data_IF_807870050887
#
_entry.id   IF_807870050887
#
_cell.length_a   1.000
_cell.length_b   1.000
_cell.length_c   1.000
_cell.angle_alpha   90.00
_cell.angle_beta   90.00
_cell.angle_gamma   90.00
#
_symmetry.space_group_name_H-M   'P 1'
#
loop_
_entity.id
_entity.type
_entity.pdbx_description
1 polymer ?
#
# COMPACT_ATOMS: atom_id res chain seq x y z
N UNK A 1 2.29 -13.84 17.24
CA UNK A 1 0.94 -12.63 17.24
C UNK A 1 0.55 -12.50 15.97
N UNK A 2 -0.90 -11.98 15.84
CA UNK A 2 -1.17 -11.83 14.38
C UNK A 2 -0.96 -10.42 14.27
N UNK A 3 0.18 -10.36 13.31
CA UNK A 3 0.86 -8.98 13.29
C UNK A 3 0.17 -7.76 12.52
N UNK A 4 -0.09 -6.68 12.92
CA UNK A 4 -1.07 -6.02 12.47
C UNK A 4 -0.73 -5.46 11.08
N UNK A 5 -1.35 -4.98 10.31
CA UNK A 5 -0.93 -4.72 8.84
C UNK A 5 -0.04 -3.73 8.94
N UNK A 6 -0.05 -2.80 9.71
CA UNK A 6 1.68 -1.85 10.03
C UNK A 6 2.78 -2.38 10.28
N UNK A 7 2.67 -3.21 10.89
CA UNK A 7 3.90 -4.23 10.86
C UNK A 7 4.45 -4.98 9.71
N UNK A 8 3.14 -5.74 9.20
CA UNK A 8 3.16 -6.34 7.75
C UNK A 8 3.95 -4.97 6.85
N UNK A 9 3.35 -4.58 6.74
CA UNK A 9 3.75 -3.55 5.63
C UNK A 9 5.39 -2.95 6.13
N UNK A 10 5.70 -2.56 6.80
CA UNK A 10 7.39 -2.34 7.41
C UNK A 10 7.94 -3.64 6.83
N UNK A 11 7.56 -5.07 7.70
CA UNK A 11 8.40 -6.11 7.21
C UNK A 11 8.73 -6.15 5.59
N UNK A 12 7.26 -5.83 4.91
CA UNK A 12 7.03 -6.14 3.54
C UNK A 12 7.98 -4.90 2.93
N UNK A 13 8.26 -3.83 3.23
CA UNK A 13 9.13 -2.55 2.46
C UNK A 13 10.49 -3.06 2.82
N UNK A 14 10.62 -3.41 3.93
CA UNK A 14 12.19 -3.76 4.04
C UNK A 14 12.67 -5.21 2.99
N UNK A 15 12.28 -5.48 2.47
CA UNK A 15 12.09 -6.99 1.53
C UNK A 15 12.88 -6.24 0.76
N UNK A 16 14.25 -7.16 -0.43
CA UNK A 16 14.88 -6.23 -1.64
C UNK A 16 13.81 -6.52 -2.50
N UNK A 17 14.15 -4.86 -2.76
CA UNK A 17 13.46 -4.45 -4.27
C UNK A 17 11.90 -4.05 -4.02
N UNK A 18 11.40 -3.89 -2.71
CA UNK A 18 10.24 -4.07 -2.48
C UNK A 18 9.54 -2.28 -2.55
N UNK A 19 10.81 -1.61 -1.99
CA UNK A 19 10.47 0.07 -1.58
C UNK A 19 10.73 0.57 -3.11
N UNK A 20 11.57 -0.39 -4.02
CA UNK A 20 12.09 0.32 -5.04
C UNK A 20 10.46 0.15 -6.43
N UNK A 21 9.99 -1.38 -5.86
CA UNK A 21 8.73 -1.82 -6.84
C UNK A 21 7.45 -0.62 -6.22
N UNK A 22 7.19 -0.56 -5.35
CA UNK A 22 6.36 0.78 -4.55
C UNK A 22 6.32 2.43 -5.31
N UNK A 23 7.32 2.36 -4.94
CA UNK A 23 8.20 4.05 -5.88
C UNK A 23 7.86 3.89 -7.85
N UNK A 24 7.94 2.45 -8.35
CA UNK A 24 7.87 2.70 -9.77
C UNK A 24 6.46 2.56 -9.45
N UNK A 25 5.76 1.83 -9.05
CA UNK A 25 4.08 1.92 -9.30
C UNK A 25 3.34 3.03 -8.74
N UNK A 26 3.62 3.46 -8.01
CA UNK A 26 3.60 5.01 -7.46
C UNK A 26 3.80 6.14 -8.58
N UNK A 27 4.83 6.38 -9.35
CA UNK A 27 5.30 7.30 -10.01
C UNK A 27 4.65 6.75 -11.63
N UNK A 28 4.48 5.69 -11.57
CA UNK A 28 4.28 5.44 -13.02
C UNK A 28 2.96 4.67 -13.37
N UNK A 29 2.55 4.62 -12.50
CA UNK A 29 0.89 4.01 -12.57
C UNK A 29 0.07 4.26 -11.61
N UNK A 30 0.10 5.46 -11.01
CA UNK A 30 -0.52 6.28 -10.07
C UNK A 30 -1.01 5.40 -8.66
N UNK A 31 0.00 4.24 -8.33
CA UNK A 31 -0.51 3.27 -7.14
C UNK A 31 -0.63 3.81 -6.07
N UNK A 32 -1.50 3.40 -4.76
CA UNK A 32 -1.80 3.75 -3.72
C UNK A 32 -1.02 2.85 -3.00
N UNK A 33 -0.03 3.16 -2.24
CA UNK A 33 1.18 2.19 -2.06
C UNK A 33 0.37 1.64 -0.79
N UNK A 34 -0.43 2.31 -0.02
CA UNK A 34 -1.53 1.70 1.55
C UNK A 34 -2.09 0.55 1.12
N UNK A 35 -2.65 0.27 0.10
CA UNK A 35 -3.94 -0.22 -0.77
C UNK A 35 -3.25 -1.25 -1.01
N UNK A 36 -1.82 -1.15 -1.93
CA UNK A 36 -1.04 -2.34 -2.32
C UNK A 36 -0.86 -3.27 -1.49
N UNK A 37 -0.16 -2.59 0.06
CA UNK A 37 0.45 -3.19 0.74
C UNK A 37 -0.93 -4.03 1.54
N UNK A 38 -2.05 -3.23 1.94
CA UNK A 38 -3.18 -4.64 2.46
C UNK A 38 -3.40 -5.32 1.78
N UNK A 39 -3.31 -5.47 0.13
CA UNK A 39 -3.87 -6.43 -0.62
C UNK A 39 -2.88 -7.31 -0.46
N UNK A 40 -1.55 -7.21 -0.43
CA UNK A 40 -0.90 -8.03 -0.19
C UNK A 40 -0.38 -8.80 1.24
N UNK A 41 -0.86 -8.38 2.52
CA UNK A 41 -1.48 -8.71 3.48
C UNK A 41 -2.43 -9.46 3.80
N UNK A 42 -3.48 -9.17 2.85
CA UNK A 42 -4.74 -10.20 2.84
C UNK A 42 -4.72 -11.31 1.77
N UNK A 43 -3.50 -11.43 0.68
CA UNK A 43 -3.29 -12.18 -0.13
C UNK A 43 -1.95 -13.21 0.86
N UNK A 44 -1.61 -12.82 1.91
CA UNK A 44 -0.37 -13.30 2.79
C UNK A 44 -1.29 -14.10 3.62
N UNK A 45 -2.52 -13.70 4.00
CA UNK A 45 -3.61 -14.77 4.91
C UNK A 45 -4.48 -15.62 4.39
N UNK A 46 -4.69 -15.59 2.82
CA UNK A 46 -5.56 -16.44 2.01
C UNK A 46 -6.64 -15.74 2.39
N UNK A 47 -6.99 -14.32 2.81
CA UNK A 47 -8.30 -13.71 2.85
C UNK A 47 -8.75 -13.37 1.70
N UNK A 48 -10.00 -13.66 1.33
CA UNK A 48 -10.72 -12.51 0.08
C UNK A 48 -11.61 -11.63 1.27
N UNK A 49 -11.73 -9.94 0.26
CA UNK A 49 -12.71 -9.44 0.28
C UNK A 49 -14.21 -9.40 -0.55
N UNK A 50 -15.05 -9.26 0.40
CA UNK A 50 -16.35 -9.17 -0.14
C UNK A 50 -16.52 -8.12 -0.99
N UNK A 51 -17.06 -8.18 -2.50
CA UNK A 51 -17.02 -6.75 -3.49
C UNK A 51 -17.66 -5.30 -2.91
N UNK A 52 -18.39 -5.57 -1.78
CA UNK A 52 -18.72 -4.21 -1.32
C UNK A 52 -17.89 -3.57 -0.08
N UNK A 53 -16.77 -4.31 0.15
CA UNK A 53 -15.60 -4.21 1.21
C UNK A 53 -14.51 -4.10 0.18
N UNK A 54 -14.26 -4.47 -0.60
CA UNK A 54 -13.28 -4.10 -1.78
C UNK A 54 -13.34 -2.73 -2.26
N UNK A 55 -14.69 -2.54 -2.79
CA UNK A 55 -15.05 -0.87 -2.94
C UNK A 55 -14.89 0.39 -1.68
N UNK A 56 -15.39 -0.74 -0.56
CA UNK A 56 -15.19 0.66 0.12
C UNK A 56 -13.52 1.11 0.70
N UNK A 57 -12.58 -0.10 0.55
CA UNK A 57 -11.48 0.57 0.88
C UNK A 57 -10.88 0.98 -0.34
N UNK A 58 -11.03 0.83 -1.55
CA UNK A 58 -10.38 1.86 -2.99
C UNK A 58 -11.21 3.10 -2.85
N UNK A 59 -12.51 3.44 -2.22
CA UNK A 59 -13.17 4.61 -2.05
C UNK A 59 -12.40 5.33 -1.02
N UNK A 60 -12.09 4.68 0.18
CA UNK A 60 -11.24 5.58 1.36
C UNK A 60 -9.56 5.78 1.00
N UNK A 61 -9.21 4.79 0.22
CA UNK A 61 -7.68 5.13 -0.05
C UNK A 61 -7.85 6.43 -1.47
N UNK A 62 -8.49 6.61 -2.12
CA UNK A 62 -9.20 7.75 -3.03
C UNK A 62 -8.68 8.69 -2.59
N UNK A 63 -9.85 9.00 -1.78
CA UNK A 63 -10.31 9.65 -0.91
C UNK A 63 -9.15 10.63 -0.01
N UNK A 64 -8.53 9.92 0.67
CA UNK A 64 -7.62 9.86 1.51
C UNK A 64 -6.24 10.64 0.87
N UNK A 65 -6.15 9.39 -0.34
CA UNK A 65 -4.87 10.23 -1.15
C UNK A 65 -5.31 11.22 -1.74
N UNK A 66 -6.11 12.06 -2.27
CA UNK A 66 -6.64 13.19 -3.04
C UNK A 66 -6.51 14.43 -1.48
N UNK A 67 -6.97 14.19 -0.85
CA UNK A 67 -7.02 14.93 0.41
C UNK A 67 -5.90 15.37 1.69
N UNK A 68 -5.32 13.97 1.63
CA UNK A 68 -4.13 14.52 2.92
C UNK A 68 -2.94 13.88 2.13
N UNK A 69 -2.64 12.58 1.63
CA UNK A 69 -1.15 12.22 1.45
C UNK A 69 -0.79 13.01 -0.11
N UNK A 70 -1.49 13.22 -1.00
CA UNK A 70 -1.33 14.12 -2.46
C UNK A 70 -0.48 15.86 -1.80
N UNK A 71 -1.47 16.43 -1.29
CA UNK A 71 -0.89 17.73 -0.97
C UNK A 71 0.57 17.88 0.16
N UNK A 72 0.89 16.53 0.81
CA UNK A 72 2.06 16.43 1.36
C UNK A 72 3.29 16.24 0.77
N UNK A 73 2.68 15.34 0.04
CA UNK A 73 4.05 15.14 -1.26
C UNK A 73 4.18 16.40 -1.87
N UNK A 74 3.08 17.20 -2.58
CA UNK A 74 3.07 18.04 -3.40
C UNK A 74 4.29 18.93 -2.75
N UNK A 75 3.58 19.64 -1.30
CA UNK A 75 4.58 20.43 -0.27
C UNK A 75 5.80 20.25 -0.35
N UNK A 76 6.15 18.51 0.02
CA UNK A 76 7.95 18.29 0.30
C UNK A 76 8.33 18.26 -1.04
N UNK A 77 7.66 17.89 -2.40
CA UNK A 77 8.31 18.05 -3.99
C UNK A 77 8.59 19.89 -4.08
N UNK A 78 8.07 20.42 -3.71
CA UNK A 78 7.73 21.85 -4.04
C UNK A 78 9.37 22.18 -3.19
N UNK A 79 9.77 21.75 -2.04
CA UNK A 79 10.44 22.15 -1.12
C UNK A 79 12.16 21.27 -1.77
N UNK A 80 12.00 20.53 -2.65
CA UNK A 80 13.30 19.84 -3.06
C UNK A 80 14.36 20.96 -3.62
N UNK A 81 14.25 22.21 -3.51
CA UNK A 81 15.19 23.15 -4.22
C UNK A 81 15.79 23.99 -3.19
N UNK A 82 15.24 24.25 -1.93
CA UNK A 82 15.27 25.30 -1.22
C UNK A 82 16.20 24.44 -0.15
N UNK A 83 17.54 24.48 0.16
CA UNK A 83 18.62 23.71 1.25
C UNK A 83 18.53 24.51 2.45
N UNK A 84 17.65 25.65 2.74
CA UNK A 84 17.37 26.32 3.80
C UNK A 84 16.36 25.81 4.58
N UNK A 85 15.66 25.22 4.08
CA UNK A 85 14.57 24.48 4.74
C UNK A 85 14.34 23.01 4.73
N UNK A 86 15.09 22.10 4.78
CA UNK A 86 15.64 20.73 4.64
C UNK A 86 15.07 20.07 6.06
N UNK A 87 15.30 20.79 6.90
CA UNK A 87 14.76 20.56 8.63
C UNK A 87 13.08 20.43 7.94
N UNK A 88 12.62 21.37 7.58
CA UNK A 88 11.17 21.30 7.30
C UNK A 88 10.96 20.78 6.21
N UNK A 89 11.06 20.06 5.31
CA UNK A 89 10.83 19.12 4.39
C UNK A 89 11.16 17.80 4.70
N UNK A 90 11.66 17.78 5.45
CA UNK A 90 11.69 16.01 6.59
C UNK A 90 10.46 16.21 7.32
N UNK A 91 10.27 17.12 7.92
CA UNK A 91 9.10 17.13 8.63
C UNK A 91 7.45 16.70 7.97
N UNK A 92 7.86 17.52 6.41
CA UNK A 92 6.44 17.23 6.32
C UNK A 92 6.79 15.51 5.30
N UNK A 93 7.53 15.51 5.11
CA UNK A 93 7.94 13.91 5.18
C UNK A 93 7.38 12.83 5.76
N UNK A 94 7.77 13.27 7.40
CA UNK A 94 7.68 12.59 8.24
C UNK A 94 5.74 12.71 8.58
N UNK A 95 5.10 13.76 8.29
CA UNK A 95 3.83 13.75 8.20
C UNK A 95 3.00 12.65 7.04
N UNK A 96 3.57 13.10 6.05
CA UNK A 96 3.41 12.16 4.63
C UNK A 96 3.01 10.55 5.15
N UNK A 97 4.28 10.20 5.61
CA UNK A 97 4.40 8.76 6.51
C UNK A 97 3.34 8.47 7.84
N UNK A 98 3.46 9.05 8.25
CA UNK A 98 2.33 9.15 9.07
C UNK A 98 0.70 8.98 9.31
N UNK A 99 0.48 9.98 7.37
CA UNK A 99 -0.80 9.97 7.03
C UNK A 99 -1.26 8.48 6.23
N UNK A 100 -0.15 7.90 5.80
CA UNK A 100 -0.08 6.66 5.16
C UNK A 100 -0.32 5.69 6.25
N UNK A 101 0.31 5.69 7.30
CA UNK A 101 0.17 4.87 8.61
C UNK A 101 -0.63 4.55 8.88
N UNK A 102 -1.52 6.03 9.19
CA UNK A 102 -3.26 6.11 9.36
C UNK A 102 -3.98 5.55 8.49
N UNK A 103 -3.98 5.48 8.01
CA UNK A 103 -4.58 4.72 6.43
C UNK A 103 -4.76 3.23 6.43
N UNK A 104 -3.48 3.05 6.79
CA UNK A 104 -2.88 1.64 7.08
C UNK A 104 -3.72 1.22 8.26
N UNK A 105 -3.97 1.80 9.22
CA UNK A 105 -4.83 1.53 10.53
C UNK A 105 -6.66 1.25 10.36
N UNK A 106 -6.90 2.76 9.36
CA UNK A 106 -8.23 2.39 9.42
C UNK A 106 -8.26 1.19 7.90
N UNK A 107 -7.17 0.66 7.06
CA UNK A 107 -7.77 -0.67 6.27
C UNK A 107 -7.99 -1.96 7.58
N UNK A 108 -6.96 -1.93 8.38
CA UNK A 108 -6.79 -3.02 9.05
C UNK A 108 -7.92 -3.24 9.99
N UNK A 109 -8.55 -2.15 10.68
CA UNK A 109 -10.04 -1.57 11.73
C UNK A 109 -11.08 -2.31 10.31
N UNK A 110 -11.51 -1.44 9.24
CA UNK A 110 -12.47 -2.22 8.55
C UNK A 110 -12.44 -3.67 7.78
N UNK A 111 -11.06 -3.90 7.58
CA UNK A 111 -10.84 -5.52 7.44
C UNK A 111 -11.97 -6.34 8.44
N UNK A 112 -10.58 -5.84 9.49
CA UNK A 112 -11.21 -6.86 11.55
C UNK A 112 -12.41 -6.93 11.38
N UNK A 113 -13.46 -6.11 11.00
CA UNK A 113 -14.79 -5.93 11.44
C UNK A 113 -15.84 -6.33 10.39
N UNK A 114 -15.15 -7.02 9.49
CA UNK A 114 -15.60 -7.61 7.95
C UNK A 114 -15.83 -9.30 8.02
N UNK A 115 -16.90 -9.58 7.47
CA UNK A 115 -16.78 -11.02 7.37
C UNK A 115 -15.53 -11.46 6.02
N UNK A 116 -15.05 -11.78 6.20
CA UNK A 116 -13.54 -12.37 5.06
C UNK A 116 -14.81 -13.40 4.45
N UNK A 117 -14.52 -13.73 2.98
CA UNK A 117 -15.01 -14.65 2.15
C UNK A 117 -13.32 -15.50 2.17
N UNK A 118 -13.61 -17.07 1.15
CA UNK A 118 -13.00 -17.84 0.89
C UNK A 118 -12.10 -16.81 -0.15
N UNK A 119 -10.80 -17.60 -0.60
CA UNK A 119 -9.82 -17.05 -1.32
C UNK A 119 -10.23 -16.77 -2.97
N UNK A 120 -10.40 -16.00 -3.44
CA UNK A 120 -10.58 -15.46 -4.61
C UNK A 120 -9.38 -16.50 -6.02
N UNK A 121 -10.18 -16.88 -7.00
CA UNK A 121 -9.23 -17.25 -8.07
C UNK A 121 -8.13 -16.91 -8.29
N UNK A 122 -8.01 -15.56 -8.12
CA UNK A 122 -6.66 -14.20 -8.46
C UNK A 122 -6.79 -13.41 -7.07
N UNK A 123 -5.34 -13.46 -7.08
CA UNK A 123 -4.87 -12.25 -5.55
C UNK A 123 -5.38 -11.00 -5.38
N UNK A 124 -5.19 -10.59 -4.51
CA UNK A 124 -6.05 -9.17 -4.18
C UNK A 124 -5.23 -8.58 -5.32
N UNK A 125 -3.52 -8.62 -4.92
CA UNK A 125 -2.75 -8.00 -5.64
C UNK A 125 -2.53 -7.97 -7.16
N UNK A 126 -2.90 -9.38 -7.57
CA UNK A 126 -2.99 -9.50 -9.16
C UNK A 126 -4.63 -8.40 -9.75
N UNK A 127 -5.52 -8.82 -8.89
CA UNK A 127 -6.78 -7.49 -9.68
C UNK A 127 -6.01 -6.64 -9.44
N UNK A 128 -5.29 -5.85 -8.32
CA UNK A 128 -4.70 -4.17 -8.52
C UNK A 128 -4.10 -4.24 -9.45
N UNK A 129 -3.22 -4.95 -9.22
CA UNK A 129 -1.75 -4.66 -10.50
C UNK A 129 -2.27 -4.75 -12.28
N UNK A 130 -4.07 -5.28 -12.27
CA UNK A 130 -4.54 -5.37 -13.57
C UNK A 130 -5.19 -4.28 -13.94
N UNK A 131 -5.65 -3.31 -12.88
CA UNK A 131 -6.37 -2.48 -12.77
C UNK A 131 -5.77 -1.09 -12.94
N UNK A 132 -4.50 -0.94 -12.99
CA UNK A 132 -3.05 -0.19 -12.74
C UNK A 132 -2.80 -0.29 -14.44
N UNK A 133 -3.09 -1.26 -14.91
CA UNK A 133 -2.29 -1.55 -16.09
C UNK A 133 -0.96 -2.14 -16.41
N UNK A 134 -0.78 -3.13 -15.25
CA UNK A 134 0.58 -3.75 -15.21
C UNK A 134 0.19 -4.87 -15.44
N UNK A 135 0.57 -5.45 -16.81
CA UNK A 135 0.09 -6.48 -17.27
C UNK A 135 1.75 -7.63 -17.27
N UNK A 136 1.40 -8.97 -17.81
CA UNK A 136 2.70 -9.58 -18.16
C UNK A 136 3.66 -10.16 -17.30
N UNK A 137 5.13 -9.64 -17.49
CA UNK A 137 6.12 -9.94 -17.22
C UNK A 137 6.30 -9.10 -15.96
N UNK A 138 5.96 -8.03 -15.92
CA UNK A 138 6.48 -7.04 -15.11
C UNK A 138 5.15 -6.96 -14.07
N UNK A 139 4.10 -7.50 -14.37
CA UNK A 139 2.99 -8.03 -12.85
C UNK A 139 3.24 -9.45 -12.51
N UNK A 140 4.09 -10.31 -13.22
CA UNK A 140 4.22 -11.21 -12.19
C UNK A 140 5.89 -11.06 -12.10
N UNK A 141 6.30 -10.43 -11.93
CA UNK A 141 7.80 -9.66 -11.15
C UNK A 141 7.31 -9.13 -9.48
N UNK A 142 6.71 -8.36 -10.31
CA UNK A 142 5.68 -7.35 -9.11
C UNK A 142 5.21 -8.97 -8.40
N UNK A 143 3.99 -9.15 -8.49
CA UNK A 143 3.75 -10.53 -7.88
C UNK A 143 4.58 -10.98 -6.41
N UNK A 144 5.60 -11.28 -7.43
CA UNK A 144 6.62 -12.43 -6.84
C UNK A 144 7.50 -11.46 -5.78
N UNK A 145 7.63 -10.28 -5.61
CA UNK A 145 8.13 -9.71 -4.84
C UNK A 145 7.01 -9.17 -3.83
N UNK A 146 5.74 -9.25 -3.54
CA UNK A 146 4.88 -8.90 -3.12
C UNK A 146 4.24 -10.29 -2.41
N UNK A 147 4.50 -11.17 -2.89
CA UNK A 147 4.04 -12.49 -2.43
C UNK A 147 4.55 -13.21 -1.39
N UNK A 148 6.30 -12.75 -1.67
CA UNK A 148 7.45 -13.36 -0.77
C UNK A 148 7.28 -14.33 0.59
N UNK A 149 6.15 -13.85 1.10
CA UNK A 149 5.29 -13.78 2.69
C UNK A 149 5.67 -15.24 3.32
N UNK A 150 6.24 -15.91 2.61
CA UNK A 150 6.38 -17.42 3.25
C UNK A 150 7.39 -16.98 4.55
N UNK A 151 8.07 -15.90 4.44
CA UNK A 151 9.04 -15.16 5.76
C UNK A 151 8.53 -15.15 6.69
N UNK A 152 7.47 -15.13 6.55
CA UNK A 152 7.11 -14.00 7.61
C UNK A 152 6.38 -14.28 8.54
N UNK A 153 6.13 -15.82 8.55
CA UNK A 153 5.70 -16.88 9.77
C UNK A 153 6.67 -17.48 10.65
N UNK A 154 7.02 -16.23 11.65
CA UNK A 154 8.45 -17.19 12.73
C UNK A 154 7.21 -16.45 14.18
#
# INVERSE_FOLDING_TARGET
MSESLWHFALWLYRQPDVEDLCLELQDRHGADVPLLLCYAWLDSRGQALAPALHEHLEREATRWQNEIISPLREARRAMKRETDIEPLRERVKACELEAEKALLERFESLVSHAQTLAAPDHSLCHQYLNQLGVNGDKQQTSLALLQKTDEFRV
#
